data_IF_702245652070
#
_entry.id   IF_702245652070
#
_cell.length_a   1.000
_cell.length_b   1.000
_cell.length_c   1.000
_cell.angle_alpha   90.00
_cell.angle_beta   90.00
_cell.angle_gamma   90.00
#
_symmetry.space_group_name_H-M   'P 1'
#
loop_
_entity.id
_entity.type
_entity.pdbx_description
1 polymer ?
#
# COMPACT_ATOMS: atom_id res chain seq x y z
N UNK A 1 8.55 1.91 3.50
CA UNK A 1 6.88 1.40 3.96
C UNK A 1 5.89 1.47 2.83
N UNK A 2 6.44 2.06 1.46
CA UNK A 2 5.47 2.06 0.59
C UNK A 2 5.03 0.57 -0.65
N UNK A 3 5.33 -0.39 0.42
CA UNK A 3 4.81 -1.94 -0.13
C UNK A 3 3.11 -1.22 -0.10
N UNK A 4 2.08 -1.74 -1.44
CA UNK A 4 0.74 -1.26 -1.41
C UNK A 4 0.07 -0.83 -0.22
N UNK A 5 -0.15 0.11 -0.43
CA UNK A 5 -1.39 0.94 0.47
C UNK A 5 -2.75 -0.10 0.15
N UNK A 6 -2.66 -1.31 -0.60
CA UNK A 6 -3.75 -2.40 -0.34
C UNK A 6 -4.14 -3.07 0.97
N UNK A 7 -4.71 -3.97 1.24
CA UNK A 7 -5.26 -4.55 2.11
C UNK A 7 -4.29 -5.65 2.07
N UNK A 8 -4.25 -6.42 3.41
CA UNK A 8 -3.61 -7.78 3.74
C UNK A 8 -4.01 -8.71 2.26
N UNK A 9 -5.70 -8.84 2.64
CA UNK A 9 -6.45 -9.91 1.97
C UNK A 9 -5.89 -9.72 0.29
N UNK A 10 -5.98 -8.45 -0.12
CA UNK A 10 -5.70 -7.75 -1.33
C UNK A 10 -4.14 -8.22 -1.90
N UNK A 11 -3.11 -8.20 -0.93
CA UNK A 11 -1.77 -8.70 -1.25
C UNK A 11 -1.86 -10.23 -1.34
N UNK A 12 -2.25 -10.68 -0.69
CA UNK A 12 -2.17 -12.19 -0.77
C UNK A 12 -3.21 -12.54 -2.12
N UNK A 13 -3.90 -12.28 -3.15
CA UNK A 13 -4.24 -12.69 -4.30
C UNK A 13 -3.82 -11.88 -5.44
N UNK A 14 -2.69 -10.93 -5.47
CA UNK A 14 -1.55 -10.38 -6.47
C UNK A 14 -0.98 -11.81 -7.22
N UNK A 15 -1.25 -11.31 -8.29
CA UNK A 15 -0.61 -12.37 -9.14
C UNK A 15 0.30 -11.64 -9.47
N UNK A 16 1.44 -11.97 -10.46
CA UNK A 16 2.94 -11.29 -11.19
C UNK A 16 2.35 -11.32 -12.20
N UNK A 17 0.65 -11.48 -13.41
CA UNK A 17 0.08 -11.16 -14.41
C UNK A 17 -0.48 -9.55 -14.30
N UNK A 18 -1.03 -9.75 -12.49
CA UNK A 18 -1.79 -8.26 -12.53
C UNK A 18 -0.24 -7.41 -12.25
N UNK A 19 0.86 -7.30 -12.38
CA UNK A 19 2.11 -6.31 -12.08
C UNK A 19 2.13 -5.83 -13.63
N UNK A 20 1.74 -4.37 -13.88
CA UNK A 20 2.33 -3.83 -15.06
C UNK A 20 4.06 -3.37 -14.68
N UNK A 21 4.91 -3.55 -14.98
CA UNK A 21 6.59 -3.35 -14.75
C UNK A 21 6.82 -1.72 -15.37
N UNK A 22 6.11 -1.52 -16.37
CA UNK A 22 6.35 -0.19 -17.61
C UNK A 22 5.62 0.40 -16.69
N UNK A 23 4.35 0.39 -16.29
CA UNK A 23 3.58 1.47 -15.72
C UNK A 23 3.91 1.78 -14.06
N UNK A 24 4.68 0.73 -13.96
CA UNK A 24 4.44 0.73 -12.39
C UNK A 24 3.03 0.38 -11.83
N UNK A 25 2.42 -0.40 -12.08
CA UNK A 25 1.39 -0.20 -11.89
C UNK A 25 0.79 -1.78 -11.45
N UNK A 26 -0.43 -2.22 -10.33
CA UNK A 26 -0.79 -3.27 -9.86
C UNK A 26 -2.12 -3.29 -10.29
N UNK A 27 -2.87 -4.35 -10.50
CA UNK A 27 -4.40 -4.22 -10.66
C UNK A 27 -4.94 -5.35 -10.20
N UNK A 28 -6.11 -4.72 -8.98
CA UNK A 28 -6.65 -5.00 -8.01
C UNK A 28 -7.94 -5.36 -8.52
N UNK A 29 -8.57 -6.66 -9.06
CA UNK A 29 -9.61 -7.15 -9.32
C UNK A 29 -10.79 -6.83 -8.40
N UNK A 30 -12.18 -6.80 -8.67
CA UNK A 30 -13.23 -6.68 -8.04
C UNK A 30 -13.70 -7.68 -6.86
N UNK A 31 -12.75 -8.79 -7.72
CA UNK A 31 -13.53 -9.79 -6.92
C UNK A 31 -12.50 -10.25 -5.96
N UNK A 32 -11.40 -9.56 -5.56
CA UNK A 32 -10.29 -9.50 -3.79
C UNK A 32 -10.73 -8.30 -3.89
N UNK A 33 -11.02 -7.60 -4.14
CA UNK A 33 -11.26 -6.03 -3.54
C UNK A 33 -12.37 -5.78 -2.46
N UNK A 34 -12.39 -5.31 -1.47
CA UNK A 34 -13.00 -5.16 -0.29
C UNK A 34 -14.37 -4.34 -0.61
N UNK A 35 -13.93 -3.14 -1.91
CA UNK A 35 -14.98 -2.03 -1.74
C UNK A 35 -15.72 -2.92 -3.28
N UNK A 36 -15.58 -4.06 -3.81
CA UNK A 36 -16.11 -4.75 -5.00
C UNK A 36 -15.80 -4.00 -6.18
N UNK A 37 -14.50 -3.33 -6.49
CA UNK A 37 -14.67 -2.48 -7.58
C UNK A 37 -13.04 -3.07 -7.99
N UNK A 38 -13.35 -2.80 -9.37
CA UNK A 38 -11.80 -2.87 -10.04
C UNK A 38 -10.86 -1.64 -9.78
N UNK A 39 -9.43 -1.97 -9.53
CA UNK A 39 -8.55 -0.46 -9.87
C UNK A 39 -7.05 -0.65 -9.73
N UNK A 40 -6.36 0.52 -10.12
CA UNK A 40 -5.12 0.47 -9.98
C UNK A 40 -4.29 1.14 -9.11
N UNK A 41 -3.28 0.21 -8.46
CA UNK A 41 -2.37 1.32 -7.27
C UNK A 41 -0.68 1.20 -8.18
N UNK A 42 -0.61 2.47 -7.31
CA UNK A 42 0.69 3.01 -8.34
C UNK A 42 1.66 2.28 -7.60
N UNK A 43 3.34 1.44 -8.19
CA UNK A 43 3.97 1.00 -7.63
C UNK A 43 5.25 1.95 -7.42
N UNK A 44 5.71 2.04 -6.60
CA UNK A 44 7.58 3.22 -6.45
C UNK A 44 8.36 2.20 -6.54
N UNK A 45 9.59 3.50 -7.46
CA UNK A 45 11.02 2.74 -7.88
C UNK A 45 11.28 1.59 -6.93
N UNK A 46 11.38 2.35 -5.37
CA UNK A 46 11.92 1.10 -4.50
C UNK A 46 11.69 -0.12 -4.88
N UNK A 47 9.57 -0.10 -4.76
CA UNK A 47 9.36 -1.29 -4.45
C UNK A 47 9.83 -2.37 -5.86
N UNK A 48 9.85 -1.55 -6.97
CA UNK A 48 10.08 -2.00 -8.43
C UNK A 48 11.56 -2.63 -8.18
N UNK A 49 12.29 -1.97 -7.87
CA UNK A 49 13.96 -2.56 -7.38
C UNK A 49 14.07 -3.41 -6.77
N UNK A 50 13.03 -3.72 -5.74
CA UNK A 50 13.58 -4.73 -4.38
C UNK A 50 12.47 -6.03 -5.62
N UNK A 51 11.92 -5.63 -6.43
CA UNK A 51 10.97 -6.95 -6.74
C UNK A 51 11.86 -7.33 -8.16
N UNK A 52 12.84 -6.74 -8.96
CA UNK A 52 13.56 -7.43 -9.81
C UNK A 52 15.15 -8.01 -8.49
N UNK A 53 15.30 -7.26 -7.77
CA UNK A 53 16.49 -7.82 -7.29
C UNK A 53 16.20 -9.19 -6.81
N UNK A 54 15.11 -9.41 -6.28
CA UNK A 54 14.42 -10.69 -5.87
C UNK A 54 14.45 -11.47 -6.60
N UNK A 55 14.61 -11.43 -8.24
CA UNK A 55 13.89 -12.03 -9.73
C UNK A 55 12.59 -12.55 -9.64
N UNK A 56 11.75 -11.76 -9.36
CA UNK A 56 10.11 -12.17 -9.20
C UNK A 56 9.60 -12.65 -9.79
N UNK A 57 10.08 -11.92 -11.04
CA UNK A 57 9.01 -11.90 -12.54
C UNK A 57 10.12 -13.29 -13.42
N UNK A 58 10.75 -13.65 -13.09
CA UNK A 58 11.20 -15.19 -13.63
C UNK A 58 10.05 -16.22 -13.64
N UNK A 59 9.37 -15.92 -12.26
CA UNK A 59 8.25 -16.99 -12.38
C UNK A 59 6.93 -16.68 -13.28
N UNK A 60 5.96 -17.97 -13.78
CA UNK A 60 5.37 -18.06 -14.17
C UNK A 60 4.30 -16.88 -13.82
N UNK A 61 3.66 -15.89 -15.38
CA UNK A 61 2.78 -14.74 -14.61
C UNK A 61 1.39 -15.47 -13.70
N UNK A 62 0.88 -16.59 -13.78
CA UNK A 62 -0.24 -17.28 -12.82
C UNK A 62 0.05 -17.21 -11.25
N UNK A 63 1.27 -17.10 -10.96
CA UNK A 63 1.78 -17.73 -9.55
C UNK A 63 1.69 -15.83 -9.01
N UNK A 64 1.05 -16.40 -7.48
CA UNK A 64 0.70 -15.55 -6.38
C UNK A 64 2.11 -14.71 -6.18
N UNK A 65 2.25 -13.50 -6.25
CA UNK A 65 3.66 -12.56 -5.81
C UNK A 65 4.21 -13.54 -4.69
N UNK A 66 3.13 -13.72 -3.48
CA UNK A 66 4.11 -13.95 -2.25
C UNK A 66 2.89 -15.49 -1.86
N UNK A 67 4.00 -16.59 -1.91
CA UNK A 67 3.60 -17.83 -1.70
C UNK A 67 3.76 -18.37 -0.18
N UNK A 68 4.67 -19.20 -0.28
CA UNK A 68 5.91 -20.05 1.09
C UNK A 68 7.17 -19.67 0.79
N UNK A 69 7.48 -18.85 2.20
CA UNK A 69 8.21 -18.08 2.09
C UNK A 69 8.56 -16.80 1.41
N UNK A 70 7.52 -16.23 1.80
CA UNK A 70 7.70 -14.89 0.25
C UNK A 70 8.01 -14.71 -0.90
N UNK A 71 8.09 -15.78 -1.46
CA UNK A 71 8.27 -15.87 -2.75
C UNK A 71 7.17 -16.54 -3.92
N UNK A 72 7.37 -16.62 -4.75
CA UNK A 72 6.64 -16.34 -6.00
C UNK A 72 5.84 -17.82 -6.24
N UNK A 73 4.69 -18.19 -5.84
CA UNK A 73 4.55 -19.22 -6.05
C UNK A 73 3.08 -20.34 -6.44
N UNK A 74 2.53 -21.06 -7.10
CA UNK A 74 1.20 -21.61 -7.42
C UNK A 74 0.45 -21.40 -6.19
N UNK A 75 0.50 -21.40 -4.87
CA UNK A 75 -0.47 -20.78 -3.64
C UNK A 75 0.03 -20.00 -2.87
N UNK A 76 -1.22 -19.35 -2.87
CA UNK A 76 -1.02 -17.99 -2.27
C UNK A 76 -0.53 -18.39 -0.27
N UNK A 77 -0.25 -17.21 0.43
CA UNK A 77 0.02 -17.40 1.47
C UNK A 77 -1.45 -16.83 2.70
N UNK A 78 -1.60 -16.81 3.52
CA UNK A 78 -2.94 -16.05 4.23
C UNK A 78 -2.29 -15.19 5.14
N UNK A 79 -3.51 -14.64 5.32
CA UNK A 79 -2.65 -13.12 6.08
C UNK A 79 -2.25 -13.08 7.32
N UNK A 80 -2.46 -14.36 8.26
CA UNK A 80 -2.35 -14.81 9.29
C UNK A 80 -0.38 -15.03 9.46
N UNK A 81 0.25 -15.51 8.11
CA UNK A 81 1.52 -15.35 7.38
C UNK A 81 2.04 -13.96 7.92
N UNK A 82 1.19 -12.93 6.80
CA UNK A 82 2.19 -11.87 7.14
C UNK A 82 2.10 -11.43 8.76
N UNK A 83 1.12 -11.14 9.14
CA UNK A 83 1.04 -11.13 10.90
C UNK A 83 1.86 -11.68 11.72
N UNK A 84 1.99 -12.90 11.28
CA UNK A 84 3.14 -13.74 11.99
C UNK A 84 4.48 -13.01 12.13
N UNK A 85 4.81 -12.85 10.66
CA UNK A 85 6.22 -12.46 10.47
C UNK A 85 6.58 -11.07 10.88
N UNK A 86 5.46 -10.42 11.03
CA UNK A 86 5.41 -8.81 11.34
C UNK A 86 5.60 -8.39 12.54
N UNK A 87 4.84 -9.51 13.33
CA UNK A 87 5.05 -9.85 14.91
C UNK A 87 6.81 -9.94 15.03
N UNK A 88 7.09 -10.78 14.59
CA UNK A 88 8.49 -11.28 14.54
C UNK A 88 9.20 -10.00 14.56
N UNK A 89 9.45 -9.07 13.30
CA UNK A 89 9.82 -8.14 13.35
C UNK A 89 9.79 -6.74 14.49
N UNK A 90 8.39 -6.91 14.16
CA UNK A 90 8.06 -5.71 15.75
C UNK A 90 8.93 -6.00 16.78
N UNK A 91 9.01 -7.05 17.50
CA UNK A 91 9.32 -7.97 18.70
C UNK A 91 10.97 -7.33 18.36
N UNK A 92 12.19 -7.73 17.30
CA UNK A 92 13.32 -7.69 17.35
C UNK A 92 13.61 -5.96 16.97
N UNK A 93 12.84 -5.10 16.37
CA UNK A 93 12.68 -3.91 16.58
C UNK A 93 12.31 -2.63 17.96
N UNK A 94 11.49 -3.85 18.89
CA UNK A 94 11.18 -3.21 20.05
C UNK A 94 10.19 -2.22 20.09
N UNK A 95 9.20 -2.30 18.84
CA UNK A 95 7.79 -1.35 19.03
C UNK A 95 6.74 -1.85 19.62
N UNK A 96 5.72 -0.78 19.60
CA UNK A 96 4.58 -1.06 20.93
C UNK A 96 3.77 -2.51 20.23
N UNK A 97 2.89 -2.74 21.00
CA UNK A 97 2.06 -3.75 21.11
C UNK A 97 0.59 -3.60 19.56
N UNK A 98 0.42 -2.05 19.89
CA UNK A 98 -0.26 -1.51 19.47
C UNK A 98 0.15 -1.44 17.79
N UNK A 99 1.09 -1.55 17.37
CA UNK A 99 1.73 -1.35 15.88
C UNK A 99 1.02 -3.00 15.32
N UNK A 100 0.53 -3.08 14.62
CA UNK A 100 0.00 -4.34 13.69
C UNK A 100 0.45 -4.10 12.28
N UNK A 101 0.38 -5.20 11.44
CA UNK A 101 0.84 -5.01 10.20
C UNK A 101 -0.07 -4.36 9.53
N UNK A 102 -1.31 -3.86 9.64
CA UNK A 102 -2.34 -2.89 9.09
C UNK A 102 -1.67 -1.57 9.20
N UNK A 103 -1.26 -1.34 10.33
CA UNK A 103 -0.69 0.13 10.16
C UNK A 103 0.61 0.50 9.49
N UNK A 104 0.73 -0.32 8.90
CA UNK A 104 1.60 -0.06 7.43
C UNK A 104 0.78 0.82 6.47
N UNK A 105 -0.34 0.19 6.21
CA UNK A 105 -1.48 0.87 5.37
C UNK A 105 -1.23 2.04 5.82
N UNK A 106 -1.45 2.48 7.37
CA UNK A 106 -2.16 3.78 7.64
C UNK A 106 -0.77 4.74 7.46
N UNK A 107 0.35 4.05 8.16
CA UNK A 107 1.32 5.34 7.74
C UNK A 107 1.28 5.64 6.16
N UNK A 108 1.71 4.51 5.40
CA UNK A 108 1.56 4.83 4.09
C UNK A 108 0.75 5.95 3.21
N UNK A 109 -0.30 6.11 3.84
CA UNK A 109 -1.64 6.71 3.13
C UNK A 109 -1.27 8.39 4.03
N UNK A 110 -1.08 8.50 4.90
CA UNK A 110 -0.86 9.65 5.61
C UNK A 110 0.76 10.52 5.17
N UNK A 111 2.06 9.25 5.10
CA UNK A 111 2.92 9.59 4.66
C UNK A 111 2.59 9.97 2.74
N UNK A 112 1.65 9.61 2.14
CA UNK A 112 1.79 10.29 0.91
C UNK A 112 0.84 11.24 0.59
N UNK A 113 -0.06 11.20 1.75
CA UNK A 113 -1.28 12.74 2.35
C UNK A 113 -0.20 13.89 2.26
N UNK A 114 0.75 13.73 3.52
CA UNK A 114 1.25 14.77 3.68
C UNK A 114 2.70 15.33 2.50
N UNK A 115 2.96 14.39 1.53
CA UNK A 115 3.65 14.51 0.61
C UNK A 115 3.51 15.05 -0.84
N UNK A 116 2.06 14.46 -1.10
CA UNK A 116 0.85 14.96 -2.35
C UNK A 116 0.13 15.10 -2.60
N UNK A 117 -0.50 15.22 -1.07
CA UNK A 117 -1.88 15.81 -0.95
C UNK A 117 -2.80 14.83 -0.79
N UNK A 118 -3.93 15.17 -0.07
CA UNK A 118 -5.00 14.55 0.51
C UNK A 118 -5.81 13.03 -1.03
N UNK A 119 -6.11 14.43 -2.22
CA UNK A 119 -6.33 13.42 -3.22
C UNK A 119 -5.73 12.52 -3.74
N UNK A 120 -4.34 12.20 -4.26
CA UNK A 120 -3.37 11.16 -4.29
C UNK A 120 -3.63 10.37 -3.28
N UNK A 121 -3.26 10.47 -2.11
CA UNK A 121 -3.78 9.27 -1.21
C UNK A 121 -4.74 8.88 -0.77
N UNK A 122 -5.87 9.08 -1.08
CA UNK A 122 -7.32 9.04 -1.53
C UNK A 122 -7.06 8.28 -2.56
N UNK A 123 -6.79 8.39 -3.66
CA UNK A 123 -7.08 7.11 -5.14
C UNK A 123 -6.08 6.89 -5.00
N UNK A 124 -4.78 6.34 -4.30
CA UNK A 124 -4.22 5.49 -4.19
C UNK A 124 -4.29 3.96 -3.51
N UNK A 125 -5.22 4.69 -2.38
CA UNK A 125 -5.72 4.06 -0.50
C UNK A 125 -7.18 3.44 -1.62
N UNK A 126 -7.75 3.33 -2.61
CA UNK A 126 -8.95 3.39 -3.54
C UNK A 126 -9.96 3.76 -2.42
N UNK A 127 -9.61 4.73 -1.95
CA UNK A 127 -11.13 5.43 -0.74
C UNK A 127 -12.17 5.96 -1.79
N UNK A 128 -13.41 5.69 -1.60
CA UNK A 128 -14.68 6.05 -2.52
C UNK A 128 -15.02 7.80 -2.11
N UNK A 129 -14.59 8.06 -0.52
CA UNK A 129 -14.64 9.33 0.15
C UNK A 129 -13.06 10.02 0.15
N UNK A 130 -12.93 10.84 0.19
CA UNK A 130 -12.33 11.88 0.69
C UNK A 130 -11.95 11.79 2.67
N UNK A 131 -13.19 11.82 2.99
CA UNK A 131 -13.49 11.54 4.43
C UNK A 131 -13.03 10.60 5.21
N UNK A 132 -13.07 8.96 4.29
CA UNK A 132 -11.85 8.32 4.67
C UNK A 132 -10.31 8.18 4.88
N UNK A 133 -9.80 9.26 3.88
CA UNK A 133 -8.80 9.24 3.94
C UNK A 133 -8.03 10.56 5.28
N UNK A 134 -9.32 11.45 5.02
CA UNK A 134 -9.33 12.55 6.20
C UNK A 134 -9.12 12.29 7.59
N UNK A 135 -9.06 10.62 7.94
CA UNK A 135 -9.18 10.19 9.42
C UNK A 135 -7.74 9.79 9.70
N UNK A 136 -6.73 9.40 8.82
CA UNK A 136 -5.12 9.41 8.95
C UNK A 136 -4.22 10.81 9.14
N UNK A 137 -4.96 11.67 8.63
CA UNK A 137 -4.14 13.33 8.84
C UNK A 137 -5.24 13.54 10.13
N UNK A 138 -5.54 13.20 11.34
CA UNK A 138 -6.36 13.82 12.44
C UNK A 138 -4.89 14.22 13.33
N UNK A 139 -4.98 15.77 13.51
CA UNK A 139 -3.91 16.34 14.23
C UNK A 139 -3.23 17.12 13.71
N UNK A 140 -3.47 17.02 12.22
CA UNK A 140 -2.73 18.22 11.17
C UNK A 140 -3.18 19.59 11.24
N UNK A 141 -4.73 19.97 11.82
CA UNK A 141 -5.09 20.77 12.03
C UNK A 141 -4.72 22.12 12.79
N UNK A 142 -2.99 21.81 13.51
CA UNK A 142 -2.69 23.02 13.82
C UNK A 142 -1.07 23.16 13.11
N UNK A 143 -1.28 22.75 12.14
CA UNK A 143 -0.62 23.15 10.90
C UNK A 143 -0.45 24.50 10.28
N UNK A 144 -0.27 25.51 10.34
CA UNK A 144 -0.08 26.61 9.33
C UNK A 144 0.53 26.22 8.14
N UNK A 145 0.16 25.83 7.20
CA UNK A 145 0.59 26.26 5.50
C UNK A 145 1.33 27.37 5.32
N UNK A 146 2.69 27.42 4.91
CA UNK A 146 3.47 28.63 4.44
C UNK A 146 3.04 29.11 3.20
N UNK A 147 2.37 28.15 1.97
CA UNK A 147 1.35 28.51 1.24
C UNK A 147 0.23 29.56 1.43
N UNK A 148 -0.29 28.99 2.59
CA UNK A 148 -1.27 30.09 2.15
C UNK A 148 -0.97 31.65 3.16
N UNK A 149 0.04 31.85 3.46
CA UNK A 149 0.35 32.79 3.69
C UNK A 149 0.76 33.81 2.21
N UNK A 150 0.82 33.34 1.20
CA UNK A 150 0.97 33.76 -0.06
C UNK A 150 0.22 33.90 -1.01
N UNK A 151 -0.82 33.09 -0.92
CA UNK A 151 -2.01 33.22 -1.32
C UNK A 151 -2.87 33.80 -1.96
N UNK A 152 -2.76 34.66 -2.78
CA UNK A 152 -3.30 35.54 -3.61
C UNK A 152 -4.53 35.40 -4.59
N UNK A 153 -5.64 35.30 -3.75
CA UNK A 153 -7.38 34.75 -4.77
C UNK A 153 -7.66 35.95 -5.48
N UNK A 154 -7.89 35.56 -7.25
CA UNK A 154 -8.33 36.67 -7.93
C UNK A 154 -10.20 36.29 -7.02
N UNK A 155 -10.85 37.71 -6.35
CA UNK A 155 -11.64 37.50 -6.14
C UNK A 155 -12.90 38.48 -6.48
#
# INVERSE_FOLDING_TARGET
TTLFRSRPDEITNIKLSDIYLKEQKVFIASSISKNRKDGMVGLNDKLIKAMLDLDVFSNPGNYYLFGKGFKPSKNKVTTKVYRNYFNKVREKLRFPDSYQFYSLKDSGIRDLANAEGIVIARDQARHADISTTNKYLKGSNMTVHEETKHFEGEF
#
